data_IF_726883432063
#
_entry.id   IF_726883432063
#
_cell.length_a   1.000
_cell.length_b   1.000
_cell.length_c   1.000
_cell.angle_alpha   90.00
_cell.angle_beta   90.00
_cell.angle_gamma   90.00
#
_symmetry.space_group_name_H-M   'P 1'
#
loop_
_entity.id
_entity.type
_entity.pdbx_description
1 polymer ?
#
# COMPACT_ATOMS: atom_id res chain seq x y z
N UNK A 1 -11.38 -1.49 6.25
CA UNK A 1 -10.89 -0.32 6.55
C UNK A 1 -10.04 -0.37 7.53
N UNK A 2 -9.08 1.10 7.25
CA UNK A 2 -7.48 1.02 8.36
C UNK A 2 -7.73 1.91 8.98
N UNK A 3 -7.08 1.93 10.16
CA UNK A 3 -6.76 2.71 10.76
C UNK A 3 -5.43 3.09 11.17
N UNK A 4 -4.43 3.74 10.42
CA UNK A 4 -3.38 3.57 9.73
C UNK A 4 -2.89 5.27 11.04
N UNK A 5 -2.02 4.39 12.09
CA UNK A 5 -1.02 5.39 12.69
C UNK A 5 0.58 5.36 12.47
N UNK A 6 1.25 6.57 12.09
CA UNK A 6 2.65 6.47 11.82
C UNK A 6 3.10 8.02 11.86
N UNK A 7 4.50 8.10 12.07
CA UNK A 7 5.12 9.20 12.65
C UNK A 7 6.02 9.35 11.37
N UNK A 8 6.20 10.50 10.93
CA UNK A 8 7.09 11.22 9.66
C UNK A 8 7.02 12.48 9.97
N UNK A 9 8.16 12.53 9.87
CA UNK A 9 9.02 14.45 9.16
C UNK A 9 8.64 15.31 11.00
N UNK A 10 8.51 14.59 11.74
CA UNK A 10 8.55 15.05 12.78
C UNK A 10 7.06 15.33 13.47
N UNK A 11 5.90 14.66 12.47
CA UNK A 11 4.68 14.96 12.42
C UNK A 11 3.71 13.32 12.53
N UNK A 12 3.03 13.35 13.82
CA UNK A 12 2.43 12.16 14.13
C UNK A 12 0.92 12.29 12.84
N UNK A 13 0.62 10.96 12.20
CA UNK A 13 -0.35 10.58 11.35
C UNK A 13 -1.61 9.93 11.85
N UNK A 14 -2.52 10.11 11.77
CA UNK A 14 -3.80 9.45 11.73
C UNK A 14 -4.68 9.20 10.94
N UNK A 15 -4.44 8.43 9.88
CA UNK A 15 -5.28 7.99 8.92
C UNK A 15 -6.23 7.07 8.69
N UNK A 16 -7.94 6.93 8.12
CA UNK A 16 -8.47 6.37 7.93
C UNK A 16 -8.49 5.59 6.12
N UNK A 17 -7.81 4.69 6.18
CA UNK A 17 -7.82 4.29 4.99
C UNK A 17 -8.71 3.38 4.50
N UNK A 18 -8.59 2.99 3.11
CA UNK A 18 -9.51 2.30 2.63
C UNK A 18 -8.94 1.94 1.33
N UNK A 19 -8.47 0.55 1.23
CA UNK A 19 -7.80 -0.48 -0.17
C UNK A 19 -8.51 -1.26 -0.68
N UNK A 20 -8.39 -0.74 -2.00
CA UNK A 20 -9.09 -1.55 -3.10
C UNK A 20 -7.89 -2.49 -4.38
N UNK A 21 -8.99 -3.65 -4.30
CA UNK A 21 -7.90 -4.32 -5.43
C UNK A 21 -8.79 -3.59 -6.91
N UNK A 22 -8.08 -3.21 -7.80
CA UNK A 22 -8.22 -2.69 -8.76
C UNK A 22 -7.78 -3.37 -9.91
N UNK A 23 -8.27 -3.52 -11.26
CA UNK A 23 -8.85 -3.37 -12.40
C UNK A 23 -8.22 -2.53 -13.51
N UNK A 24 -6.93 -2.20 -13.70
CA UNK A 24 -6.63 -1.26 -14.88
C UNK A 24 -7.45 -1.43 -16.20
N UNK A 25 -7.76 -0.48 -16.85
CA UNK A 25 -8.58 -0.71 -18.18
C UNK A 25 -7.56 -0.99 -19.08
N UNK A 26 -6.60 -0.53 -19.04
CA UNK A 26 -5.40 -0.03 -19.78
C UNK A 26 -3.95 -0.66 -19.30
N UNK A 27 -2.37 -0.72 -19.72
CA UNK A 27 -1.99 -1.35 -19.26
C UNK A 27 -0.81 -0.22 -18.81
N UNK A 28 -0.89 -0.09 -17.27
CA UNK A 28 0.02 0.85 -16.65
C UNK A 28 0.98 1.81 -16.98
N UNK A 29 1.60 2.78 -16.71
CA UNK A 29 2.67 3.63 -17.47
C UNK A 29 3.66 2.97 -15.93
N UNK A 30 4.92 2.69 -16.43
CA UNK A 30 6.11 1.96 -15.06
C UNK A 30 6.66 3.64 -14.44
N UNK A 31 6.27 5.01 -15.07
CA UNK A 31 6.48 5.76 -14.07
C UNK A 31 5.33 6.58 -13.56
N UNK A 32 5.44 6.82 -12.37
CA UNK A 32 4.22 7.94 -11.51
C UNK A 32 4.38 8.91 -11.30
N UNK A 33 4.07 9.91 -11.24
CA UNK A 33 4.45 11.76 -10.63
C UNK A 33 3.11 11.79 -10.01
N UNK A 34 3.76 12.10 -8.81
CA UNK A 34 3.09 13.00 -7.98
C UNK A 34 3.14 14.02 -7.60
N UNK A 35 2.74 15.61 -7.81
CA UNK A 35 2.93 16.29 -7.91
C UNK A 35 4.33 17.05 -8.93
N UNK A 36 5.14 17.25 -8.16
CA UNK A 36 6.45 17.52 -9.00
C UNK A 36 7.75 16.38 -8.87
N UNK A 37 7.31 15.10 -8.37
CA UNK A 37 7.95 14.21 -8.21
C UNK A 37 7.83 12.84 -8.84
N UNK A 38 8.85 12.26 -9.71
CA UNK A 38 8.36 11.28 -10.70
C UNK A 38 9.00 10.41 -9.88
N UNK A 39 8.51 8.76 -9.82
CA UNK A 39 8.93 7.64 -9.30
C UNK A 39 8.94 6.46 -10.39
N UNK A 40 9.68 5.37 -9.99
CA UNK A 40 9.44 4.40 -11.09
C UNK A 40 8.51 3.01 -10.70
N UNK A 41 7.78 2.94 -11.58
CA UNK A 41 6.73 1.69 -10.78
C UNK A 41 7.05 0.36 -11.38
N UNK A 42 6.94 -0.67 -10.01
CA UNK A 42 7.36 -1.90 -10.85
C UNK A 42 6.80 -3.12 -10.11
N UNK A 43 6.35 -4.32 -10.80
CA UNK A 43 6.36 -5.22 -10.78
C UNK A 43 6.37 -5.88 -9.67
N UNK A 44 5.76 -6.09 -8.26
CA UNK A 44 6.23 -6.99 -7.32
C UNK A 44 5.60 -8.13 -7.07
N UNK A 45 5.95 -9.81 -7.17
CA UNK A 45 5.12 -10.88 -6.74
C UNK A 45 4.85 -10.20 -5.33
N UNK A 46 3.56 -10.98 -5.40
CA UNK A 46 2.32 -10.95 -4.02
C UNK A 46 3.14 -11.82 -2.86
N UNK A 47 3.86 -12.68 -3.22
CA UNK A 47 4.46 -13.45 -2.12
C UNK A 47 5.91 -13.31 -1.76
N UNK A 48 6.38 -12.39 -2.11
CA UNK A 48 7.52 -11.85 -2.28
C UNK A 48 7.83 -9.89 -1.31
N UNK A 49 6.40 -9.48 -0.83
CA UNK A 49 6.49 -8.15 -0.23
C UNK A 49 7.29 -8.04 0.73
N UNK A 50 7.16 -9.05 1.89
CA UNK A 50 8.31 -8.79 2.78
C UNK A 50 9.94 -8.80 2.43
N UNK A 51 10.04 -8.71 1.51
CA UNK A 51 11.50 -8.93 1.06
C UNK A 51 11.61 -6.94 0.45
N UNK A 52 11.01 -6.63 0.50
CA UNK A 52 10.75 -4.92 0.13
C UNK A 52 10.29 -4.11 1.40
N UNK A 53 11.13 -3.20 1.43
CA UNK A 53 10.35 -1.97 2.39
C UNK A 53 9.16 -1.38 1.90
N UNK A 54 7.90 -1.87 2.17
CA UNK A 54 6.66 -1.94 1.10
C UNK A 54 6.01 -0.85 2.79
N UNK A 55 5.21 0.16 2.62
CA UNK A 55 4.70 0.82 3.65
C UNK A 55 2.97 0.95 2.57
N UNK A 56 2.17 0.76 3.63
CA UNK A 56 2.02 0.24 4.96
C UNK A 56 2.62 -0.73 5.22
N UNK A 57 3.31 -1.52 6.45
CA UNK A 57 3.92 -2.69 6.43
C UNK A 57 3.11 -3.85 6.48
N UNK A 58 1.33 -3.82 7.32
CA UNK A 58 0.37 -4.44 7.58
C UNK A 58 0.46 -5.52 5.93
N UNK A 59 0.91 -4.66 4.70
CA UNK A 59 0.43 -5.26 3.57
C UNK A 59 1.09 -6.17 2.87
N UNK A 60 2.14 -6.15 3.66
CA UNK A 60 3.53 -7.08 3.12
C UNK A 60 3.20 -8.45 3.80
N UNK A 61 1.78 -8.66 4.99
CA UNK A 61 1.35 -9.68 5.44
C UNK A 61 0.32 -9.94 5.27
N UNK A 62 -0.85 -9.16 5.21
CA UNK A 62 -2.38 -9.27 5.22
C UNK A 62 -2.89 -9.21 3.21
N UNK A 63 -2.36 -8.76 2.64
CA UNK A 63 -2.58 -8.51 0.98
C UNK A 63 -1.97 -10.41 0.47
N UNK A 64 -1.12 -11.04 1.02
CA UNK A 64 -0.72 -12.43 0.32
C UNK A 64 -1.80 -13.03 1.26
N UNK A 65 -2.50 -13.38 2.15
CA UNK A 65 -2.99 -13.95 3.19
C UNK A 65 -4.28 -13.48 2.74
N UNK A 66 -5.32 -12.59 1.92
CA UNK A 66 -6.25 -11.72 2.12
C UNK A 66 -7.12 -12.91 1.37
N UNK A 67 -8.64 -13.14 1.96
CA UNK A 67 -9.73 -14.24 1.71
C UNK A 67 -10.65 -13.79 0.90
N UNK A 68 -10.25 -12.61 -0.10
CA UNK A 68 -11.05 -11.37 -0.32
C UNK A 68 -12.75 -11.55 0.43
N UNK A 69 -12.78 -11.07 2.01
CA UNK A 69 -13.53 -10.43 2.72
C UNK A 69 -12.97 -9.40 3.00
N UNK A 70 -13.89 -8.44 3.55
CA UNK A 70 -13.57 -7.10 4.37
C UNK A 70 -13.06 -7.45 5.15
N UNK A 71 -12.36 -6.55 5.58
CA UNK A 71 -11.01 -6.30 7.08
C UNK A 71 -10.97 -5.31 7.86
N UNK A 72 -10.83 -5.22 8.65
CA UNK A 72 -10.46 -3.85 9.24
C UNK A 72 -9.24 -4.41 10.37
N UNK A 73 -8.37 -3.26 10.23
CA UNK A 73 -7.16 -3.36 10.21
C UNK A 73 -6.60 -2.52 11.05
N UNK A 74 -6.08 -2.47 12.18
CA UNK A 74 -5.50 -1.09 12.92
C UNK A 74 -3.74 -1.17 13.00
N UNK A 75 -3.30 -0.33 11.85
CA UNK A 75 -1.98 -0.50 12.11
C UNK A 75 -1.42 0.67 12.69
N UNK A 76 0.06 0.58 13.42
CA UNK A 76 0.41 1.46 14.63
C UNK A 76 2.01 1.30 14.82
#
# INVERSE_FOLDING_TARGET
>A
MVENYFFEEDVSWHNIEFHYIVSPKEEPDLKMQEGSKVQVCEWVEINKLDEIDLVPEFLKTELPNWNCQLKHVINK
#
